data_IF_106599968029
#
_entry.id   IF_106599968029
#
_cell.length_a   1.000
_cell.length_b   1.000
_cell.length_c   1.000
_cell.angle_alpha   90.00
_cell.angle_beta   90.00
_cell.angle_gamma   90.00
#
_symmetry.space_group_name_H-M   'P 1'
#
loop_
_entity.id
_entity.type
_entity.pdbx_description
1 polymer ?
#
# COMPACT_ATOMS: atom_id res chain seq x y z
N UNK A 1 93.60 11.45 24.74
CA UNK A 1 93.74 11.79 26.26
C UNK A 1 92.22 11.96 25.99
N UNK A 2 91.39 10.77 26.91
CA UNK A 2 90.13 11.01 27.38
C UNK A 2 88.72 10.68 26.14
N UNK A 3 88.78 9.59 25.94
CA UNK A 3 87.35 8.51 25.33
C UNK A 3 86.24 9.11 25.93
N UNK A 4 85.14 9.43 25.64
CA UNK A 4 84.05 9.15 25.97
C UNK A 4 83.08 8.34 24.83
N UNK A 5 82.54 7.37 25.10
CA UNK A 5 81.41 6.25 24.59
C UNK A 5 80.37 6.71 24.85
N UNK A 6 79.69 6.67 24.03
CA UNK A 6 78.02 6.96 23.89
C UNK A 6 77.60 5.31 23.42
N UNK A 7 77.19 5.00 24.52
CA UNK A 7 76.04 3.64 24.35
C UNK A 7 74.49 4.57 23.61
N UNK A 8 74.15 3.52 22.64
CA UNK A 8 73.15 3.82 21.79
C UNK A 8 72.33 2.64 22.18
N UNK A 9 71.07 2.97 23.06
CA UNK A 9 69.79 2.01 23.33
C UNK A 9 69.26 1.64 22.36
N UNK A 10 68.93 0.57 21.89
CA UNK A 10 68.07 0.09 20.57
C UNK A 10 67.18 -0.21 21.81
N UNK A 11 65.80 0.36 21.46
CA UNK A 11 64.24 0.30 21.90
C UNK A 11 64.02 -1.24 20.82
N UNK A 12 63.51 -2.35 20.86
CA UNK A 12 63.08 -3.41 19.91
C UNK A 12 61.53 -3.18 20.50
N UNK A 13 60.60 -2.23 19.37
CA UNK A 13 59.08 -2.53 19.52
C UNK A 13 58.70 -4.04 18.93
N UNK A 14 58.55 -5.07 19.13
CA UNK A 14 57.48 -6.36 19.24
C UNK A 14 56.51 -5.87 19.09
N UNK A 15 55.99 -5.73 17.68
CA UNK A 15 54.49 -5.84 16.98
C UNK A 15 53.88 -6.80 17.58
N UNK A 16 53.30 -7.30 18.69
CA UNK A 16 52.31 -8.15 18.97
C UNK A 16 51.05 -8.54 17.61
N UNK A 17 51.04 -8.72 16.62
CA UNK A 17 49.99 -8.94 15.84
C UNK A 17 48.34 -9.72 16.10
N UNK A 18 47.60 -9.07 17.10
CA UNK A 18 46.39 -10.09 17.48
C UNK A 18 45.32 -10.57 15.89
N UNK A 19 45.77 -11.80 15.93
CA UNK A 19 44.33 -12.14 14.83
C UNK A 19 43.23 -11.49 14.82
N UNK A 20 42.66 -10.55 14.25
CA UNK A 20 41.29 -10.23 14.33
C UNK A 20 40.44 -11.33 13.81
N UNK A 21 39.93 -11.62 14.77
CA UNK A 21 38.78 -12.98 14.23
C UNK A 21 37.22 -12.09 14.13
N UNK A 22 37.85 -12.31 12.52
CA UNK A 22 36.56 -11.58 11.93
C UNK A 22 35.24 -13.25 12.08
N UNK A 23 34.27 -12.74 13.14
CA UNK A 23 33.13 -13.27 13.52
C UNK A 23 32.66 -13.36 11.71
N UNK A 24 32.66 -14.27 10.79
CA UNK A 24 31.77 -14.90 9.38
C UNK A 24 30.28 -15.01 10.03
N UNK A 25 29.36 -14.10 10.08
CA UNK A 25 28.02 -14.13 10.49
C UNK A 25 27.63 -14.57 9.31
N UNK A 26 27.96 -16.19 9.25
CA UNK A 26 26.74 -16.87 8.77
C UNK A 26 25.66 -16.41 8.18
N UNK A 27 25.27 -16.00 7.64
CA UNK A 27 23.61 -15.53 7.48
C UNK A 27 22.79 -17.21 7.20
N UNK A 28 22.47 -18.08 8.16
CA UNK A 28 21.94 -19.00 8.11
C UNK A 28 20.85 -18.52 7.67
N UNK A 29 20.13 -18.88 6.24
CA UNK A 29 18.83 -18.78 5.43
C UNK A 29 18.05 -19.67 6.35
N UNK A 30 17.32 -18.88 7.10
CA UNK A 30 16.01 -19.68 8.21
C UNK A 30 15.30 -19.69 7.14
N UNK A 31 15.35 -20.16 5.80
CA UNK A 31 14.32 -20.52 4.77
C UNK A 31 14.15 -21.86 5.17
N UNK A 32 12.39 -21.99 5.32
CA UNK A 32 11.31 -23.11 5.38
C UNK A 32 10.40 -23.16 4.14
N UNK A 33 10.16 -24.47 4.37
CA UNK A 33 8.77 -24.89 2.89
C UNK A 33 8.07 -25.74 3.59
N UNK A 34 6.62 -25.43 3.01
CA UNK A 34 5.23 -26.19 3.06
C UNK A 34 4.65 -26.43 1.97
N UNK A 35 4.07 -27.15 1.56
CA UNK A 35 2.86 -27.84 0.36
C UNK A 35 1.64 -27.89 1.07
N UNK A 36 0.95 -27.01 0.06
CA UNK A 36 -0.33 -26.26 0.27
C UNK A 36 -1.47 -26.38 -0.84
N UNK A 37 -2.53 -27.28 -0.95
CA UNK A 37 -3.66 -27.51 -1.96
C UNK A 37 -4.80 -26.91 -1.08
N UNK A 38 -5.25 -25.44 -1.59
CA UNK A 38 -6.38 -25.16 -1.19
C UNK A 38 -7.54 -24.66 -2.44
N UNK A 39 -7.80 -25.33 -3.72
CA UNK A 39 -8.55 -25.74 -4.97
C UNK A 39 -7.82 -24.99 -5.97
N UNK A 40 -8.19 -24.00 -6.95
CA UNK A 40 -7.26 -24.03 -7.81
C UNK A 40 -6.03 -22.89 -7.30
N UNK A 41 -4.73 -23.21 -8.05
CA UNK A 41 -3.63 -23.32 -7.67
C UNK A 41 -2.87 -21.84 -8.28
N UNK A 42 -3.53 -21.03 -9.29
CA UNK A 42 -3.64 -19.88 -9.85
C UNK A 42 -2.98 -18.66 -8.54
N UNK A 43 -4.74 -18.93 -7.58
CA UNK A 43 -5.11 -17.55 -6.90
C UNK A 43 -4.53 -18.34 -5.40
N UNK A 44 -3.88 -19.38 -5.37
CA UNK A 44 -3.05 -19.73 -4.17
C UNK A 44 -1.74 -19.27 -4.32
N UNK A 45 -1.31 -19.40 -5.35
CA UNK A 45 0.24 -18.78 -5.80
C UNK A 45 0.19 -17.73 -5.66
N UNK A 46 -0.72 -16.87 -6.08
CA UNK A 46 -0.74 -15.10 -5.96
C UNK A 46 -0.97 -15.18 -4.31
N UNK A 47 -1.67 -15.36 -3.82
CA UNK A 47 -1.87 -15.21 -2.50
C UNK A 47 -1.08 -15.02 -1.37
N UNK A 48 -0.21 -16.00 -2.02
CA UNK A 48 1.59 -16.85 -0.93
C UNK A 48 2.51 -15.72 -1.41
N UNK A 49 2.72 -15.33 -2.96
CA UNK A 49 3.33 -14.55 -3.46
C UNK A 49 3.73 -12.82 -2.43
N UNK A 50 2.05 -12.38 -2.08
CA UNK A 50 1.52 -11.08 -1.57
C UNK A 50 2.50 -11.52 0.27
N UNK A 51 2.51 -12.11 0.44
CA UNK A 51 2.85 -12.50 1.86
C UNK A 51 4.29 -11.96 2.17
N UNK A 52 4.45 -10.92 3.22
CA UNK A 52 6.06 -10.52 3.41
C UNK A 52 6.44 -11.68 4.38
N UNK A 53 8.06 -11.84 3.48
CA UNK A 53 8.46 -13.48 4.40
C UNK A 53 8.78 -14.45 3.15
N UNK A 54 7.71 -14.34 2.50
CA UNK A 54 7.59 -15.51 1.25
C UNK A 54 8.30 -15.17 0.24
N UNK A 55 9.96 -16.20 0.54
CA UNK A 55 10.23 -15.94 -0.82
C UNK A 55 10.08 -16.52 -2.32
N UNK A 56 9.69 -17.37 -2.36
CA UNK A 56 8.70 -18.00 -3.35
C UNK A 56 7.36 -19.09 -3.39
N UNK A 57 6.37 -18.79 -4.21
CA UNK A 57 5.28 -19.31 -3.96
C UNK A 57 5.19 -20.30 -5.56
N UNK A 58 5.29 -21.69 -5.81
CA UNK A 58 5.58 -22.35 -7.02
C UNK A 58 4.43 -23.35 -7.39
N UNK A 59 3.21 -23.33 -8.26
CA UNK A 59 2.36 -24.04 -8.89
C UNK A 59 2.84 -25.90 -8.64
N UNK A 60 1.84 -26.46 -8.14
CA UNK A 60 2.46 -27.62 -8.70
C UNK A 60 1.47 -29.29 -8.45
N UNK A 61 2.04 -30.35 -8.41
CA UNK A 61 0.93 -31.28 -8.03
C UNK A 61 1.80 -32.26 -7.16
N UNK A 62 0.79 -32.91 -5.78
CA UNK A 62 1.34 -33.40 -5.35
C UNK A 62 -0.14 -34.83 -4.96
N UNK A 63 0.52 -35.39 -4.01
CA UNK A 63 -0.13 -36.60 -3.00
C UNK A 63 -1.43 -37.40 -4.28
N UNK A 64 -0.49 -37.65 -5.70
CA UNK A 64 -1.04 -38.79 -6.02
C UNK A 64 -0.29 -40.14 -6.70
N UNK A 65 -0.32 -40.77 -7.34
CA UNK A 65 0.38 -42.26 -7.79
C UNK A 65 0.96 -41.87 -9.11
N UNK A 66 0.68 -41.02 -10.03
CA UNK A 66 1.15 -41.13 -10.85
C UNK A 66 2.68 -40.24 -11.21
N UNK A 67 3.97 -40.75 -11.90
CA UNK A 67 4.85 -40.14 -12.46
C UNK A 67 5.11 -39.22 -12.89
N UNK A 68 5.49 -38.04 -12.87
CA UNK A 68 5.37 -36.73 -13.77
C UNK A 68 4.26 -36.28 -14.01
N UNK A 69 3.10 -36.22 -13.70
CA UNK A 69 1.60 -35.63 -13.92
C UNK A 69 1.93 -34.51 -14.78
N UNK A 70 1.00 -34.37 -15.30
CA UNK A 70 0.41 -32.93 -16.34
C UNK A 70 -0.87 -32.43 -16.06
N UNK A 71 -1.12 -31.62 -16.07
CA UNK A 71 -2.54 -30.44 -16.29
C UNK A 71 -3.39 -31.64 -17.05
N UNK A 72 -3.53 -31.74 -18.21
CA UNK A 72 -4.06 -32.37 -18.99
C UNK A 72 -4.21 -33.79 -18.31
N UNK A 73 -2.98 -34.66 -17.40
CA UNK A 73 -3.76 -35.82 -17.14
C UNK A 73 -4.33 -35.94 -15.98
N UNK A 74 -4.11 -35.28 -14.83
CA UNK A 74 -5.23 -34.82 -13.57
C UNK A 74 -6.38 -34.12 -13.75
N UNK A 75 -6.58 -33.15 -15.01
CA UNK A 75 -8.01 -33.02 -15.05
C UNK A 75 -9.09 -33.71 -15.86
N UNK A 76 -8.32 -34.75 -16.42
CA UNK A 76 -9.39 -35.85 -17.40
C UNK A 76 -10.61 -36.14 -16.34
N UNK A 77 -11.41 -36.24 -16.95
CA UNK A 77 -12.71 -36.94 -16.52
C UNK A 77 -12.83 -38.24 -15.38
N UNK A 78 -12.02 -39.07 -15.95
CA UNK A 78 -11.65 -40.31 -15.33
C UNK A 78 -10.99 -40.06 -13.87
N UNK A 79 -10.27 -39.00 -13.73
CA UNK A 79 -9.75 -38.52 -12.39
C UNK A 79 -10.38 -37.62 -11.58
N UNK A 80 -11.43 -37.30 -12.21
CA UNK A 80 -12.42 -36.22 -11.44
C UNK A 80 -12.73 -36.52 -9.90
N UNK A 81 -12.72 -37.99 -9.46
CA UNK A 81 -13.18 -38.51 -8.23
C UNK A 81 -12.46 -39.63 -8.02
N UNK A 82 -11.48 -39.87 -8.78
CA UNK A 82 -9.85 -40.55 -8.32
C UNK A 82 -9.16 -40.33 -7.27
N UNK A 83 -9.45 -41.02 -5.78
CA UNK A 83 -8.37 -41.04 -4.81
C UNK A 83 -6.85 -40.88 -4.96
N UNK A 84 -6.54 -41.50 -6.10
CA UNK A 84 -5.22 -41.02 -6.33
C UNK A 84 -4.51 -40.09 -7.11
N UNK A 85 -5.42 -39.18 -7.44
CA UNK A 85 -5.15 -38.04 -8.47
C UNK A 85 -4.63 -37.27 -8.00
N UNK A 86 -3.29 -36.11 -8.65
CA UNK A 86 -2.75 -35.66 -7.77
C UNK A 86 -3.68 -34.43 -7.08
N UNK A 87 -3.48 -33.78 -6.38
CA UNK A 87 -4.10 -32.45 -6.44
C UNK A 87 -3.00 -31.19 -6.82
N UNK A 88 -3.98 -30.16 -6.93
CA UNK A 88 -3.46 -28.77 -7.40
C UNK A 88 -2.52 -28.27 -5.91
N UNK A 89 -1.41 -27.91 -6.13
CA UNK A 89 -1.08 -27.18 -4.56
C UNK A 89 -0.11 -26.00 -5.30
N UNK A 90 0.59 -25.82 -4.13
CA UNK A 90 1.62 -24.61 -3.98
C UNK A 90 2.46 -24.43 -3.39
N UNK A 91 3.82 -24.87 -3.45
CA UNK A 91 5.04 -25.00 -2.50
C UNK A 91 5.38 -24.04 -2.40
N UNK A 92 5.56 -23.41 -0.99
CA UNK A 92 5.34 -22.16 -0.07
C UNK A 92 6.87 -21.98 0.47
N UNK A 93 7.87 -21.48 -0.10
CA UNK A 93 9.30 -21.38 0.52
C UNK A 93 8.92 -20.14 1.03
N UNK A 94 9.95 -20.32 2.19
CA UNK A 94 9.49 -18.54 3.42
C UNK A 94 10.70 -18.49 4.38
N UNK A 95 10.95 -17.03 4.46
CA UNK A 95 11.48 -16.96 5.99
C UNK A 95 10.82 -17.13 7.17
N UNK A 96 11.48 -18.12 7.96
CA UNK A 96 11.43 -18.18 9.10
C UNK A 96 10.98 -17.24 10.11
N UNK A 97 12.09 -16.02 9.85
CA UNK A 97 12.44 -15.11 10.75
C UNK A 97 11.41 -13.81 10.66
N UNK A 98 11.01 -14.08 9.37
CA UNK A 98 9.99 -12.91 8.96
C UNK A 98 8.57 -13.30 9.11
N UNK A 99 8.13 -14.77 8.76
CA UNK A 99 6.67 -14.99 8.37
C UNK A 99 7.13 -16.77 9.01
N UNK A 100 6.00 -16.64 10.34
CA UNK A 100 5.71 -18.57 10.70
C UNK A 100 5.17 -19.34 9.87
N UNK A 101 5.05 -20.33 10.45
CA UNK A 101 4.49 -21.46 9.49
C UNK A 101 3.28 -21.60 9.93
N UNK A 102 2.25 -21.05 11.11
CA UNK A 102 1.27 -20.56 12.00
C UNK A 102 0.46 -19.61 11.11
N UNK A 103 1.26 -18.48 10.63
CA UNK A 103 0.70 -17.30 9.95
C UNK A 103 0.11 -17.75 8.02
N UNK A 104 1.09 -18.34 8.28
CA UNK A 104 0.54 -19.38 6.80
C UNK A 104 -0.29 -19.91 6.74
N UNK A 105 -0.14 -21.12 7.12
CA UNK A 105 -1.51 -21.57 7.77
C UNK A 105 -3.18 -21.04 8.08
N UNK A 106 -2.69 -19.94 8.51
CA UNK A 106 -4.32 -19.38 8.88
C UNK A 106 -4.24 -18.54 8.05
N UNK A 107 -3.56 -17.89 6.79
CA UNK A 107 -3.88 -17.62 5.82
C UNK A 107 -4.69 -18.88 4.38
N UNK A 108 -4.00 -20.06 4.83
CA UNK A 108 -4.64 -21.10 3.96
C UNK A 108 -5.46 -20.91 4.75
N UNK A 109 -5.94 -21.59 5.13
CA UNK A 109 -7.55 -21.63 6.06
C UNK A 109 -8.66 -20.19 5.64
N UNK A 110 -7.96 -19.20 5.98
CA UNK A 110 -8.87 -17.73 5.58
C UNK A 110 -8.86 -18.05 4.17
N UNK A 111 -8.16 -18.44 2.99
CA UNK A 111 -8.35 -17.81 1.96
C UNK A 111 -9.11 -19.09 1.18
N UNK A 112 -10.16 -20.18 1.58
CA UNK A 112 -10.93 -21.23 0.97
C UNK A 112 -12.25 -21.52 1.69
N UNK A 113 -12.92 -22.04 1.06
CA UNK A 113 -13.74 -23.05 1.78
C UNK A 113 -13.25 -24.40 2.59
N UNK A 114 -12.79 -24.79 3.39
CA UNK A 114 -12.05 -26.01 3.58
C UNK A 114 -13.16 -27.12 4.41
N UNK A 115 -14.21 -27.10 4.00
CA UNK A 115 -15.58 -27.40 4.36
C UNK A 115 -15.99 -28.32 3.15
N UNK A 116 -15.24 -27.83 2.04
CA UNK A 116 -15.87 -28.50 0.67
C UNK A 116 -14.91 -29.69 0.39
N UNK A 117 -15.78 -30.93 0.43
CA UNK A 117 -14.65 -31.78 -0.12
C UNK A 117 -14.48 -32.10 -1.62
N UNK A 118 -13.71 -32.22 -1.89
CA UNK A 118 -13.09 -32.31 -3.60
C UNK A 118 -13.42 -31.09 -4.18
N UNK A 119 -13.33 -30.58 -3.80
CA UNK A 119 -13.84 -28.81 -4.21
C UNK A 119 -13.73 -27.69 -3.94
N UNK A 120 -13.78 -26.97 -4.91
CA UNK A 120 -13.60 -25.69 -4.15
C UNK A 120 -14.56 -24.41 -5.43
N UNK A 121 -15.79 -23.77 -4.66
CA UNK A 121 -17.03 -23.47 -5.41
C UNK A 121 -17.71 -24.31 -6.54
N UNK A 122 -16.98 -23.91 -7.97
CA UNK A 122 -17.50 -24.29 -9.20
C UNK A 122 -16.39 -24.80 -10.13
N UNK A 123 -15.12 -25.47 -8.94
CA UNK A 123 -14.19 -26.02 -9.32
C UNK A 123 -13.75 -27.65 -8.83
N UNK A 124 -14.88 -28.44 -9.95
CA UNK A 124 -15.41 -29.95 -8.69
C UNK A 124 -14.07 -30.90 -9.20
N UNK A 125 -13.48 -31.78 -8.61
CA UNK A 125 -12.72 -32.88 -8.87
C UNK A 125 -11.69 -32.94 -7.29
N UNK A 126 -10.82 -34.51 -7.39
CA UNK A 126 -10.45 -34.27 -6.69
C UNK A 126 -8.83 -33.53 -6.89
N UNK A 127 -8.64 -33.12 -7.74
CA UNK A 127 -7.73 -32.25 -7.74
C UNK A 127 -7.23 -30.93 -6.76
N UNK A 128 -8.90 -30.50 -6.70
CA UNK A 128 -9.44 -29.49 -5.77
C UNK A 128 -9.36 -29.01 -4.55
N UNK A 129 -8.86 -30.46 -4.17
CA UNK A 129 -8.93 -30.84 -2.30
C UNK A 129 -7.99 -30.25 -1.68
N UNK A 130 -8.52 -29.69 -0.61
CA UNK A 130 -7.85 -29.21 0.83
C UNK A 130 -7.13 -30.27 1.35
N UNK A 131 -5.81 -29.44 1.16
CA UNK A 131 -4.70 -30.20 1.55
C UNK A 131 -3.41 -29.81 2.05
N UNK A 132 -2.98 -30.33 3.47
CA UNK A 132 -1.60 -30.07 3.69
C UNK A 132 -0.82 -31.02 3.56
N UNK A 133 0.63 -30.60 2.86
CA UNK A 133 1.63 -31.48 3.22
C UNK A 133 2.69 -31.22 3.65
N UNK A 134 2.88 -31.90 5.21
CA UNK A 134 4.23 -31.78 5.73
C UNK A 134 5.23 -32.49 5.94
N UNK A 135 6.83 -31.53 5.45
CA UNK A 135 7.69 -32.66 5.87
C UNK A 135 8.11 -32.79 7.05
N UNK A 136 7.39 -32.94 8.13
CA UNK A 136 8.24 -32.98 9.44
C UNK A 136 6.98 -33.21 10.15
N UNK A 137 7.19 -34.03 11.76
CA UNK A 137 5.92 -33.60 12.87
C UNK A 137 5.87 -32.42 13.27
N UNK A 138 6.61 -31.56 13.50
CA UNK A 138 6.92 -29.91 13.64
C UNK A 138 5.77 -29.36 13.04
N UNK A 139 6.13 -28.88 11.14
CA UNK A 139 4.88 -29.02 10.65
C UNK A 139 3.56 -29.53 11.03
N UNK A 140 3.53 -31.09 11.08
CA UNK A 140 2.42 -31.41 11.06
C UNK A 140 1.53 -30.94 12.39
N UNK A 141 2.29 -31.14 13.93
CA UNK A 141 1.61 -30.56 15.20
C UNK A 141 1.14 -28.94 15.41
N UNK A 142 1.97 -28.80 14.27
CA UNK A 142 1.09 -26.59 13.91
C UNK A 142 0.30 -26.54 13.05
N UNK A 143 0.49 -27.47 12.25
CA UNK A 143 -0.82 -27.19 11.29
C UNK A 143 -2.22 -28.15 11.89
N UNK A 144 -1.69 -29.05 12.69
CA UNK A 144 -3.33 -29.62 13.63
C UNK A 144 -4.07 -28.46 14.59
N UNK A 145 -2.72 -28.16 14.92
CA UNK A 145 -3.44 -26.91 16.30
C UNK A 145 -4.01 -25.57 15.28
N UNK A 146 -3.73 -25.14 13.87
CA UNK A 146 -4.20 -24.26 13.34
C UNK A 146 -5.84 -24.88 12.72
N UNK A 147 -5.62 -25.89 12.29
CA UNK A 147 -6.82 -26.44 11.89
C UNK A 147 -8.23 -26.50 13.25
N UNK A 148 -8.03 -27.24 14.05
CA UNK A 148 -8.52 -27.47 15.22
C UNK A 148 -9.29 -25.89 15.76
N UNK A 149 -8.28 -24.63 15.58
CA UNK A 149 -8.61 -23.82 16.01
C UNK A 149 -9.54 -22.82 15.04
N UNK A 150 -9.54 -23.43 13.54
CA UNK A 150 -9.76 -22.78 12.62
C UNK A 150 -11.27 -23.39 12.69
N UNK A 151 -11.72 -24.90 12.55
CA UNK A 151 -13.08 -25.96 13.11
C UNK A 151 -13.66 -24.99 14.48
N UNK A 152 -13.06 -24.61 15.28
CA UNK A 152 -13.81 -24.16 15.97
C UNK A 152 -14.90 -22.41 15.42
N UNK A 153 -13.97 -21.89 14.80
CA UNK A 153 -14.44 -20.33 14.25
C UNK A 153 -15.44 -21.01 13.07
N UNK A 154 -15.56 -22.07 12.62
CA UNK A 154 -16.47 -21.95 11.42
C UNK A 154 -17.59 -22.53 12.08
N UNK A 155 -17.52 -23.90 13.36
CA UNK A 155 -18.44 -23.94 13.98
C UNK A 155 -19.00 -22.86 14.52
N UNK A 156 -18.58 -21.99 15.23
CA UNK A 156 -19.33 -20.72 15.84
C UNK A 156 -20.19 -20.07 14.96
N UNK A 157 -19.63 -19.96 13.60
CA UNK A 157 -20.32 -19.26 12.44
C UNK A 157 -21.23 -20.31 11.67
N UNK A 158 -21.52 -21.51 12.16
CA UNK A 158 -22.74 -22.41 11.66
C UNK A 158 -22.05 -23.00 10.60
N UNK A 159 -20.88 -23.34 9.90
CA UNK A 159 -19.91 -23.94 8.84
C UNK A 159 -20.07 -25.57 9.46
N UNK A 160 -19.96 -26.64 8.33
CA UNK A 160 -19.88 -27.83 8.73
C UNK A 160 -18.32 -28.35 8.84
N UNK A 161 -17.78 -29.68 9.39
CA UNK A 161 -16.78 -30.14 9.38
C UNK A 161 -15.55 -29.87 8.55
N UNK A 162 -14.26 -29.17 8.99
CA UNK A 162 -13.59 -29.35 7.57
C UNK A 162 -12.95 -30.59 7.06
N UNK A 163 -12.76 -30.74 6.01
CA UNK A 163 -12.39 -31.55 5.47
C UNK A 163 -11.04 -31.60 4.61
N UNK A 164 -10.14 -30.50 5.29
CA UNK A 164 -8.89 -30.65 4.85
C UNK A 164 -7.80 -31.86 5.39
N UNK A 165 -6.82 -32.66 4.50
CA UNK A 165 -6.32 -33.49 5.06
C UNK A 165 -4.59 -32.65 5.38
N UNK A 166 -4.16 -33.22 6.15
CA UNK A 166 -2.86 -33.16 6.89
C UNK A 166 -2.41 -34.58 6.75
N UNK A 167 -1.10 -34.43 5.49
CA UNK A 167 -0.63 -35.93 5.17
C UNK A 167 1.27 -35.11 5.41
N UNK A 168 2.08 -36.37 4.85
CA UNK A 168 3.14 -36.47 4.91
C UNK A 168 4.08 -36.08 3.13
N UNK A 169 4.59 -34.86 2.91
CA UNK A 169 4.97 -34.64 1.93
C UNK A 169 5.46 -35.65 1.11
N UNK A 170 5.43 -36.19 0.06
CA UNK A 170 6.37 -37.41 -0.39
C UNK A 170 7.08 -37.35 -1.65
N UNK A 171 6.33 -36.06 -3.05
CA UNK A 171 6.92 -36.07 -4.51
C UNK A 171 5.92 -34.30 -4.51
N UNK A 172 6.85 -33.61 -4.61
CA UNK A 172 5.96 -32.21 -5.23
C UNK A 172 7.05 -31.98 -7.20
N UNK A 173 5.88 -31.86 -7.78
CA UNK A 173 6.20 -31.72 -9.32
C UNK A 173 5.46 -30.60 -9.80
N UNK A 174 6.48 -29.72 -10.07
CA UNK A 174 6.18 -28.38 -10.58
C UNK A 174 5.89 -28.28 -11.79
N UNK A 175 4.24 -27.89 -11.63
CA UNK A 175 3.72 -27.48 -12.81
C UNK A 175 4.02 -26.43 -13.91
N UNK A 176 3.64 -26.89 -15.15
CA UNK A 176 4.11 -26.27 -16.47
C UNK A 176 4.31 -24.72 -16.87
N UNK A 177 4.94 -24.57 -17.39
CA UNK A 177 5.49 -23.23 -17.22
C UNK A 177 4.35 -21.74 -17.29
N UNK A 178 3.30 -22.36 -18.32
CA UNK A 178 2.22 -21.82 -18.16
C UNK A 178 1.47 -21.51 -17.07
N UNK A 179 1.46 -22.16 -16.24
CA UNK A 179 0.73 -22.15 -14.82
C UNK A 179 1.40 -21.60 -13.68
N UNK A 180 2.68 -20.88 -13.95
CA UNK A 180 3.12 -20.08 -12.95
C UNK A 180 3.13 -18.59 -13.48
N UNK A 181 2.81 -17.73 -11.77
CA UNK A 181 2.55 -16.50 -12.22
C UNK A 181 1.03 -16.35 -12.87
N UNK A 182 0.59 -17.08 -13.02
CA UNK A 182 -0.86 -17.19 -14.18
C UNK A 182 -1.71 -15.73 -13.65
N UNK A 183 -2.16 -15.26 -12.52
CA UNK A 183 -2.57 -14.24 -12.41
C UNK A 183 -1.96 -13.27 -12.86
N UNK A 184 -0.75 -12.73 -12.36
CA UNK A 184 0.02 -11.93 -12.44
C UNK A 184 0.63 -11.76 -14.57
N UNK A 185 0.31 -12.40 -15.00
CA UNK A 185 0.66 -12.79 -16.38
C UNK A 185 -0.84 -12.39 -17.44
N UNK A 186 -1.80 -12.79 -16.29
CA UNK A 186 -3.16 -12.59 -16.97
C UNK A 186 -3.94 -11.83 -15.82
N UNK A 187 -4.04 -10.58 -15.55
CA UNK A 187 -4.41 -9.82 -14.48
C UNK A 187 -6.40 -9.97 -14.65
N UNK A 188 -7.09 -10.17 -15.80
CA UNK A 188 -8.44 -10.81 -15.68
C UNK A 188 -8.48 -12.58 -15.98
N UNK A 189 -7.86 -12.80 -15.43
CA UNK A 189 -7.75 -14.45 -15.36
C UNK A 189 -9.05 -14.92 -13.99
N UNK A 190 -9.29 -15.73 -14.95
CA UNK A 190 -9.98 -16.53 -13.43
C UNK A 190 -9.61 -16.61 -11.91
N UNK A 191 -9.73 -16.46 -11.14
CA UNK A 191 -9.86 -16.69 -9.51
C UNK A 191 -10.83 -15.86 -8.86
N UNK A 192 -11.95 -17.02 -8.92
CA UNK A 192 -13.20 -16.58 -7.73
C UNK A 192 -12.65 -16.44 -6.27
N UNK A 193 -12.89 -15.54 -5.24
CA UNK A 193 -12.85 -15.91 -4.43
C UNK A 193 -13.80 -17.19 -3.81
N UNK A 194 -13.25 -17.73 -2.60
CA UNK A 194 -14.37 -19.04 -2.27
C UNK A 194 -14.04 -19.41 -0.54
N UNK A 195 -13.61 -18.41 -0.23
CA UNK A 195 -13.26 -18.19 1.43
C UNK A 195 -14.53 -17.95 2.06
N UNK A 196 -14.74 -18.50 3.04
CA UNK A 196 -15.62 -18.36 3.91
C UNK A 196 -16.07 -17.19 4.61
N UNK A 197 -15.36 -16.26 4.63
CA UNK A 197 -15.13 -15.08 5.39
C UNK A 197 -14.74 -15.26 6.99
N UNK A 198 -14.61 -16.40 7.15
CA UNK A 198 -13.97 -16.45 8.66
C UNK A 198 -12.54 -16.29 8.91
N UNK A 199 -11.93 -15.40 9.64
CA UNK A 199 -10.95 -15.30 9.87
C UNK A 199 -10.62 -15.66 11.49
N UNK A 200 -9.30 -15.86 11.50
CA UNK A 200 -8.45 -16.34 13.18
C UNK A 200 -8.88 -15.20 13.92
N UNK A 201 -8.38 -14.01 13.36
CA UNK A 201 -8.50 -12.73 14.40
C UNK A 201 -9.41 -11.91 13.62
N UNK A 202 -10.95 -12.30 13.89
CA UNK A 202 -11.76 -11.35 14.25
C UNK A 202 -11.03 -10.97 15.60
N UNK A 203 -10.11 -9.57 15.35
CA UNK A 203 -9.78 -9.10 16.25
C UNK A 203 -11.21 -8.19 16.64
N UNK A 204 -11.10 -8.76 17.85
CA UNK A 204 -12.74 -8.04 18.68
C UNK A 204 -13.14 -6.53 17.87
N UNK A 205 -14.18 -6.87 17.11
CA UNK A 205 -14.68 -5.38 16.05
C UNK A 205 -14.77 -4.61 17.38
N UNK A 206 -13.77 -4.03 17.96
CA UNK A 206 -13.84 -2.53 18.45
C UNK A 206 -14.69 -1.72 17.55
N UNK A 207 -15.93 -1.94 18.62
CA UNK A 207 -16.65 -0.91 18.09
C UNK A 207 -15.74 0.24 17.26
N UNK A 208 -15.22 0.38 16.16
CA UNK A 208 -14.52 1.42 15.62
C UNK A 208 -15.88 2.92 15.64
N UNK A 209 -15.63 3.42 16.83
CA UNK A 209 -16.36 4.97 16.59
C UNK A 209 -15.85 5.34 15.29
N UNK A 210 -17.30 4.88 14.51
CA UNK A 210 -17.34 5.73 13.05
C UNK A 210 -18.14 6.96 12.82
N UNK A 211 -18.45 7.90 14.14
CA UNK A 211 -19.23 8.93 14.04
C UNK A 211 -18.22 10.13 13.67
N UNK A 212 -17.71 10.76 13.72
CA UNK A 212 -16.58 10.95 12.82
C UNK A 212 -16.52 10.98 11.59
N UNK A 213 -16.85 10.12 11.03
CA UNK A 213 -16.80 9.50 9.43
C UNK A 213 -18.29 10.13 8.89
N UNK A 214 -18.99 10.34 10.11
CA UNK A 214 -20.92 10.70 9.77
C UNK A 214 -21.23 11.84 9.82
N UNK A 215 -20.24 12.83 9.65
CA UNK A 215 -20.42 14.11 9.25
C UNK A 215 -19.02 14.67 8.43
N UNK A 216 -20.04 16.04 7.68
CA UNK A 216 -19.32 16.82 6.32
C UNK A 216 -18.47 15.32 5.50
N UNK A 217 -17.56 16.03 4.96
CA UNK A 217 -16.54 15.62 4.08
C UNK A 217 -15.70 14.77 4.65
N UNK A 218 -15.10 13.63 4.38
CA UNK A 218 -13.78 12.97 5.00
C UNK A 218 -13.47 12.16 3.53
N UNK A 219 -11.96 11.63 4.05
CA UNK A 219 -11.55 11.15 2.80
C UNK A 219 -10.87 9.39 3.54
N UNK A 220 -11.55 8.42 3.21
CA UNK A 220 -11.16 7.07 3.92
C UNK A 220 -10.57 6.10 3.08
N UNK A 221 -9.87 5.52 3.36
CA UNK A 221 -8.55 5.34 3.04
C UNK A 221 -9.00 3.50 2.97
N UNK A 222 -8.95 2.52 2.55
CA UNK A 222 -9.09 1.05 3.02
C UNK A 222 -7.89 0.50 2.41
N UNK A 223 -7.55 -0.18 3.68
CA UNK A 223 -6.25 -0.67 3.81
C UNK A 223 -6.46 -2.41 3.78
N UNK A 224 -5.44 -3.20 3.18
CA UNK A 224 -4.92 -4.68 3.99
C UNK A 224 -4.61 -4.63 5.27
N UNK A 225 -5.64 -5.32 5.88
CA UNK A 225 -5.13 -6.40 7.24
C UNK A 225 -3.71 -6.64 6.55
N UNK A 226 -3.30 -7.20 5.93
CA UNK A 226 -1.95 -7.61 5.61
C UNK A 226 -0.77 -7.22 4.64
N UNK A 227 0.63 -7.44 4.52
CA UNK A 227 1.34 -7.05 3.86
C UNK A 227 0.95 -6.35 2.23
N UNK A 228 0.92 -4.71 2.34
CA UNK A 228 -0.14 -4.42 0.86
C UNK A 228 1.01 -3.16 0.62
N UNK A 229 1.97 -3.87 -0.78
CA UNK A 229 3.16 -2.90 -1.36
C UNK A 229 2.15 -1.41 -1.61
N UNK A 230 1.53 -1.40 -2.32
CA UNK A 230 1.09 -0.43 -2.81
C UNK A 230 0.01 0.56 -2.02
N UNK A 231 -0.17 0.13 -0.42
CA UNK A 231 -0.39 0.65 0.47
C UNK A 231 0.65 1.41 1.30
N UNK A 232 1.44 0.80 1.37
CA UNK A 232 2.40 1.45 1.62
C UNK A 232 2.79 2.56 1.17
N UNK A 233 3.38 2.41 -0.22
CA UNK A 233 3.66 3.05 -1.63
C UNK A 233 2.43 4.72 -1.29
N UNK A 234 1.36 4.28 -1.65
CA UNK A 234 0.42 5.32 -0.78
C UNK A 234 0.37 6.10 -0.10
N UNK A 235 0.68 5.21 1.39
CA UNK A 235 0.53 6.13 2.52
C UNK A 235 2.66 7.15 2.11
N UNK A 236 3.55 6.29 1.87
CA UNK A 236 4.79 7.48 1.69
C UNK A 236 4.33 8.57 0.06
N UNK A 237 3.67 8.42 -0.46
CA UNK A 237 3.66 9.31 -1.75
C UNK A 237 2.52 10.27 -1.60
N UNK A 238 1.29 10.36 -0.75
CA UNK A 238 0.28 10.99 -0.23
C UNK A 238 0.07 10.95 1.26
N UNK A 239 -0.54 9.80 2.01
CA UNK A 239 -1.29 9.94 3.19
C UNK A 239 0.03 10.64 4.42
N UNK A 240 0.83 9.93 4.59
CA UNK A 240 1.92 11.11 5.19
C UNK A 240 2.37 12.12 4.97
N UNK A 241 2.15 12.73 3.86
CA UNK A 241 2.28 14.19 3.32
C UNK A 241 1.52 15.14 3.50
N UNK A 242 0.09 14.33 3.42
CA UNK A 242 -1.29 15.08 3.46
C UNK A 242 -1.75 15.94 4.53
N UNK A 243 -1.80 17.56 4.21
CA UNK A 243 -2.35 18.31 5.43
C UNK A 243 -3.21 18.95 5.77
N UNK A 244 -4.12 18.39 4.30
CA UNK A 244 -5.25 19.14 3.99
C UNK A 244 -6.47 19.25 4.99
N UNK A 245 -7.48 20.08 5.37
CA UNK A 245 -8.68 20.59 5.82
C UNK A 245 -9.27 19.25 5.64
N UNK A 246 -9.60 18.75 4.83
CA UNK A 246 -10.32 17.18 4.81
C UNK A 246 -9.64 16.18 5.44
N UNK A 247 -10.47 15.66 6.67
CA UNK A 247 -10.01 14.22 7.12
C UNK A 247 -9.35 13.50 6.77
N UNK A 248 -8.35 12.67 5.95
CA UNK A 248 -7.64 11.42 6.11
C UNK A 248 -7.62 10.19 7.49
N UNK A 249 -8.70 9.47 7.00
CA UNK A 249 -9.34 8.21 7.95
C UNK A 249 -8.59 6.77 6.97
N UNK A 250 -8.08 6.05 8.18
CA UNK A 250 -7.60 4.74 7.52
C UNK A 250 -8.51 3.80 8.28
N UNK A 251 -8.92 2.86 7.51
CA UNK A 251 -9.87 1.58 8.15
C UNK A 251 -9.22 0.66 6.98
N UNK A 252 -9.84 -0.87 7.69
CA UNK A 252 -9.86 -2.32 7.30
C UNK A 252 -11.17 -2.41 6.38
N UNK A 253 -11.50 -3.37 5.53
CA UNK A 253 -12.73 -3.82 5.10
C UNK A 253 -13.50 -3.88 6.23
N UNK A 254 -13.21 -4.25 6.87
CA UNK A 254 -13.93 -4.84 8.34
C UNK A 254 -15.03 -4.00 9.07
N UNK A 255 -14.18 -2.29 9.18
CA UNK A 255 -14.24 -1.57 10.03
C UNK A 255 -15.41 -0.24 9.57
N UNK A 256 -15.88 -0.59 8.28
CA UNK A 256 -16.88 0.20 8.01
C UNK A 256 -18.21 0.26 8.71
N UNK A 257 -18.33 -0.55 9.65
CA UNK A 257 -19.69 -0.47 10.08
C UNK A 257 -20.55 0.98 10.24
N UNK A 258 -21.69 1.29 9.88
CA UNK A 258 -22.57 2.45 9.74
C UNK A 258 -22.32 3.15 8.23
N UNK A 259 -21.41 2.64 7.75
CA UNK A 259 -20.96 3.74 6.39
C UNK A 259 -21.56 2.98 5.58
N UNK A 260 -22.50 4.01 4.16
CA UNK A 260 -22.92 3.53 3.26
C UNK A 260 -21.76 3.63 2.28
N UNK A 261 -20.96 2.34 2.16
CA UNK A 261 -20.01 2.15 1.01
C UNK A 261 -20.52 1.05 0.05
N UNK A 262 -20.41 1.78 -1.18
CA UNK A 262 -20.94 0.88 -2.36
C UNK A 262 -19.41 -0.13 -2.93
N UNK A 263 -18.78 0.75 -2.92
CA UNK A 263 -17.35 0.19 -3.83
C UNK A 263 -16.92 -0.96 -3.47
N UNK A 264 -16.62 -1.65 -3.67
CA UNK A 264 -15.92 -3.16 -3.62
C UNK A 264 -14.42 -2.64 -2.42
N UNK A 265 -13.92 -3.70 -1.63
CA UNK A 265 -13.34 -3.30 -0.51
C UNK A 265 -12.15 -4.39 -0.95
N UNK A 266 -12.58 -5.31 -1.79
CA UNK A 266 -11.01 -6.49 -2.41
C UNK A 266 -9.74 -6.41 -2.56
N UNK A 267 -9.56 -4.96 -3.23
CA UNK A 267 -8.39 -4.43 -3.94
C UNK A 267 -7.91 -3.63 -2.92
N UNK A 268 -6.64 -3.48 -2.46
CA UNK A 268 -6.27 -2.33 -1.53
C UNK A 268 -4.80 -1.43 -2.08
N UNK A 269 -4.63 -0.35 -1.85
CA UNK A 269 -5.62 0.60 -1.19
C UNK A 269 -6.81 0.83 -2.01
N UNK A 270 -7.87 1.11 -1.25
CA UNK A 270 -9.44 1.55 -2.06
C UNK A 270 -9.03 2.91 -0.96
N UNK A 271 -9.81 3.98 -2.53
CA UNK A 271 -9.25 5.23 -1.52
C UNK A 271 -10.86 5.85 -2.07
N UNK A 272 -11.96 6.49 -1.08
CA UNK A 272 -12.99 6.41 -1.00
C UNK A 272 -13.36 7.68 -0.34
N UNK A 273 -14.02 8.88 -1.34
CA UNK A 273 -14.75 10.33 -0.91
C UNK A 273 -15.93 9.79 -0.39
N UNK A 274 -15.90 10.31 0.57
CA UNK A 274 -17.45 10.13 1.56
C UNK A 274 -17.79 11.48 2.09
N UNK A 275 -19.13 12.08 2.00
CA UNK A 275 -19.86 13.11 2.65
C UNK A 275 -21.06 12.41 3.62
N UNK A 276 -20.96 12.59 4.77
CA UNK A 276 -22.21 12.40 5.70
C UNK A 276 -22.41 10.90 5.79
N UNK A 277 -21.07 10.24 6.10
CA UNK A 277 -20.77 8.61 5.75
C UNK A 277 -21.30 7.73 4.98
N UNK A 278 -21.90 8.59 3.90
CA UNK A 278 -22.19 8.22 2.38
C UNK A 278 -21.14 7.89 1.24
N UNK A 279 -20.50 7.39 0.53
CA UNK A 279 -19.72 7.32 -0.31
C UNK A 279 -20.24 8.00 -1.52
N UNK A 280 -19.24 8.89 -1.93
CA UNK A 280 -19.54 9.85 -3.38
C UNK A 280 -19.15 9.45 -4.89
N UNK A 281 -17.68 8.80 -3.88
CA UNK A 281 -16.69 8.57 -5.36
C UNK A 281 -16.06 7.43 -4.92
N UNK A 282 -15.24 7.13 -5.58
CA UNK A 282 -13.81 5.96 -5.04
C UNK A 282 -13.33 5.42 -5.78
N UNK A 283 -12.14 4.92 -5.85
CA UNK A 283 -10.65 4.52 -6.59
C UNK A 283 -10.29 3.52 -5.70
N UNK A 284 -10.62 2.15 -6.66
CA UNK A 284 -9.72 1.07 -5.92
C UNK A 284 -8.32 0.96 -6.25
N UNK A 285 -7.37 0.07 -5.85
CA UNK A 285 -5.98 0.34 -6.10
C UNK A 285 -5.41 1.70 -6.06
N UNK A 286 -3.93 1.64 -6.12
CA UNK A 286 -3.34 2.26 -5.67
C UNK A 286 -3.68 3.50 -6.88
N UNK A 287 -3.21 5.03 -6.07
CA UNK A 287 -3.52 6.49 -6.48
C UNK A 287 -2.35 7.11 -6.87
N UNK A 288 -1.70 7.70 -7.70
CA UNK A 288 -0.91 8.33 -8.23
C UNK A 288 -1.32 9.59 -7.77
N UNK A 289 -0.30 10.58 -6.95
CA UNK A 289 -0.71 11.94 -6.12
C UNK A 289 -1.28 12.95 -7.13
N UNK A 290 -0.83 13.01 -8.34
CA UNK A 290 -1.40 14.11 -9.23
C UNK A 290 -3.27 13.61 -8.98
N UNK A 291 -3.69 12.05 -9.57
CA UNK A 291 -5.04 12.02 -9.44
C UNK A 291 -5.81 11.85 -8.40
N UNK A 292 -4.87 11.84 -7.33
CA UNK A 292 -5.51 11.89 -6.11
C UNK A 292 -6.02 13.34 -5.35
N UNK A 293 -4.90 14.52 -5.79
CA UNK A 293 -5.06 15.89 -5.64
C UNK A 293 -5.93 16.44 -6.35
N UNK A 294 -6.44 15.80 -7.70
CA UNK A 294 -7.82 15.92 -8.63
C UNK A 294 -8.36 15.51 -7.93
N UNK A 295 -8.74 14.37 -7.94
CA UNK A 295 -10.14 13.78 -7.36
C UNK A 295 -10.24 14.40 -6.19
N UNK A 296 -9.31 14.76 -5.19
CA UNK A 296 -9.42 15.60 -3.59
C UNK A 296 -10.43 17.05 -4.10
N UNK A 297 -9.48 17.46 -5.56
CA UNK A 297 -10.09 18.89 -5.58
C UNK A 297 -11.37 19.25 -6.84
N UNK A 298 -11.65 18.01 -7.20
CA UNK A 298 -13.29 17.81 -7.48
C UNK A 298 -14.03 17.85 -6.13
N UNK A 299 -13.73 16.50 -5.39
CA UNK A 299 -14.72 16.51 -3.80
C UNK A 299 -14.41 17.45 -3.24
N UNK A 300 -13.28 18.59 -2.74
CA UNK A 300 -13.26 19.70 -1.86
C UNK A 300 -14.20 21.08 -2.43
N UNK A 301 -13.61 21.14 -4.07
CA UNK A 301 -13.86 22.53 -4.68
C UNK A 301 -15.30 22.10 -5.44
N UNK A 302 -16.16 21.45 -6.10
CA UNK A 302 -16.64 20.80 -6.93
C UNK A 302 -16.61 21.93 -8.03
N UNK A 303 -17.32 22.15 -9.53
CA UNK A 303 -17.38 23.09 -10.26
C UNK A 303 -17.43 24.29 -9.92
N UNK A 304 -16.32 24.54 -9.51
CA UNK A 304 -15.90 26.61 -8.97
C UNK A 304 -14.56 26.63 -9.99
N UNK A 305 -14.33 28.38 -10.18
CA UNK A 305 -13.49 28.72 -10.07
C UNK A 305 -12.27 28.20 -9.76
N UNK A 306 -12.66 28.45 -8.33
CA UNK A 306 -10.74 27.90 -7.79
C UNK A 306 -10.57 26.15 -8.25
N UNK A 307 -11.72 25.17 -8.87
CA UNK A 307 -11.19 24.08 -9.31
C UNK A 307 -10.58 24.48 -10.81
N UNK A 308 -11.27 25.29 -11.54
CA UNK A 308 -10.93 25.72 -12.93
C UNK A 308 -9.23 26.41 -13.09
N UNK A 309 -8.90 27.29 -11.45
CA UNK A 309 -8.13 27.85 -11.61
C UNK A 309 -6.50 26.53 -11.25
N UNK A 310 -7.01 26.04 -10.36
CA UNK A 310 -6.27 24.59 -9.96
C UNK A 310 -5.96 23.89 -10.94
N UNK A 311 -7.10 23.18 -11.72
CA UNK A 311 -6.68 22.02 -12.66
C UNK A 311 -6.69 22.09 -14.13
N UNK A 312 -7.34 23.36 -14.56
CA UNK A 312 -7.81 23.35 -16.08
C UNK A 312 -7.17 25.10 -16.34
N UNK A 313 -6.06 25.68 -15.29
CA UNK A 313 -5.05 26.58 -15.88
C UNK A 313 -5.77 28.01 -15.97
N UNK A 314 -6.59 27.97 -15.03
CA UNK A 314 -7.55 29.51 -15.26
C UNK A 314 -6.82 30.35 -14.39
N UNK A 315 -7.12 31.75 -14.46
CA UNK A 315 -6.82 32.88 -13.79
C UNK A 315 -7.99 33.61 -12.81
N UNK A 316 -7.22 34.06 -11.57
CA UNK A 316 -8.80 34.30 -11.01
C UNK A 316 -9.11 35.50 -11.64
N UNK A 317 -10.25 36.32 -11.45
CA UNK A 317 -10.56 37.75 -11.55
C UNK A 317 -9.50 39.04 -10.66
N UNK A 318 -9.55 39.86 -11.54
CA UNK A 318 -8.58 40.88 -10.39
C UNK A 318 -9.39 41.58 -9.80
N UNK A 319 -8.82 41.35 -8.01
CA UNK A 319 -9.47 42.01 -7.28
C UNK A 319 -10.80 40.73 -6.58
N UNK A 320 -11.05 39.53 -7.28
CA UNK A 320 -11.58 38.69 -6.64
C UNK A 320 -11.74 38.75 -4.65
N UNK A 321 -12.99 37.67 -4.73
CA UNK A 321 -13.49 38.17 -3.07
C UNK A 321 -12.00 37.38 -2.28
N UNK A 322 -11.51 36.49 -2.36
CA UNK A 322 -10.55 35.73 -2.18
C UNK A 322 -9.47 36.99 -1.83
N UNK A 323 -8.70 37.46 -2.84
CA UNK A 323 -7.95 38.49 -2.83
C UNK A 323 -8.12 39.15 -1.69
N UNK A 324 -9.67 40.20 -1.61
CA UNK A 324 -9.91 41.38 -0.87
C UNK A 324 -9.73 41.09 0.71
N UNK A 325 -10.09 39.17 1.04
CA UNK A 325 -10.07 38.39 1.86
C UNK A 325 -8.32 38.92 2.59
N UNK A 326 -7.30 38.43 1.52
CA UNK A 326 -6.32 37.96 2.08
C UNK A 326 -5.23 39.13 1.72
N UNK A 327 -4.97 40.34 0.95
CA UNK A 327 -4.52 41.34 0.85
C UNK A 327 -4.11 41.86 2.06
N UNK A 328 -4.57 41.58 3.23
CA UNK A 328 -4.37 42.61 4.70
C UNK A 328 -4.55 41.28 5.83
N UNK A 329 -4.20 40.18 5.43
CA UNK A 329 -3.65 39.24 6.48
C UNK A 329 -2.75 39.36 7.40
N UNK A 330 -2.92 39.16 8.61
CA UNK A 330 -1.87 39.32 9.78
C UNK A 330 -0.49 38.26 9.54
N UNK A 331 0.22 38.19 10.53
CA UNK A 331 1.47 37.14 10.37
C UNK A 331 0.96 36.00 10.38
N UNK A 332 1.74 35.39 8.87
CA UNK A 332 0.97 33.89 8.58
C UNK A 332 1.74 33.58 7.04
N UNK A 333 0.99 32.21 6.71
CA UNK A 333 1.60 31.47 5.77
C UNK A 333 0.65 31.25 5.04
N UNK A 334 0.53 31.56 3.54
CA UNK A 334 -0.62 30.84 2.81
C UNK A 334 0.05 29.20 2.37
N UNK A 335 -1.08 28.44 2.31
CA UNK A 335 -0.93 27.15 2.14
C UNK A 335 -1.70 26.57 1.13
N UNK A 336 -1.79 25.72 0.12
CA UNK A 336 -1.85 25.02 -0.79
C UNK A 336 -3.41 24.75 -0.15
N UNK A 337 -4.85 24.42 -0.78
CA UNK A 337 -5.47 24.84 -0.40
C UNK A 337 -6.31 23.02 -0.43
N UNK A 338 -5.32 22.26 -1.50
CA UNK A 338 -5.91 20.86 -1.06
C UNK A 338 -4.73 19.83 0.00
N UNK A 339 -3.82 20.29 -0.33
CA UNK A 339 -2.45 19.54 0.52
C UNK A 339 -1.92 20.05 2.00
N UNK A 340 -2.63 21.03 1.81
CA UNK A 340 -2.34 22.09 3.17
C UNK A 340 -1.03 22.18 3.67
N UNK A 341 0.01 22.09 2.47
CA UNK A 341 1.40 22.59 2.82
C UNK A 341 1.54 24.19 2.47
N UNK A 342 2.75 24.59 3.09
CA UNK A 342 2.90 25.67 3.18
C UNK A 342 3.69 26.36 1.60
N UNK A 343 3.00 27.20 0.96
CA UNK A 343 3.21 27.75 -0.52
C UNK A 343 4.25 29.28 -0.15
N UNK A 344 3.62 30.32 0.90
CA UNK A 344 4.13 32.03 0.88
C UNK A 344 4.33 32.37 1.90
N UNK A 345 4.85 33.11 2.64
CA UNK A 345 4.96 33.64 3.78
C UNK A 345 4.36 35.02 3.77
N UNK A 346 3.55 35.66 4.47
CA UNK A 346 3.25 37.25 4.57
C UNK A 346 4.47 37.85 4.46
N UNK A 347 5.93 37.49 5.25
CA UNK A 347 7.22 38.41 4.59
C UNK A 347 7.57 38.54 4.12
N UNK A 348 7.37 38.21 2.87
CA UNK A 348 7.49 38.12 1.50
C UNK A 348 6.58 38.81 0.70
N UNK A 349 5.00 39.13 1.15
CA UNK A 349 4.28 39.47 0.54
C UNK A 349 4.04 41.31 0.46
N UNK A 350 3.73 41.71 -0.79
CA UNK A 350 4.24 43.25 -1.46
C UNK A 350 2.88 43.06 -1.94
N UNK A 351 2.35 44.75 -2.02
CA UNK A 351 1.40 45.41 -2.80
C UNK A 351 2.04 45.79 -4.71
N UNK A 352 1.45 44.87 -5.24
CA UNK A 352 1.65 45.06 -6.83
C UNK A 352 0.78 46.00 -7.33
N UNK A 353 -0.49 45.88 -6.71
CA UNK A 353 -1.39 46.96 -7.41
C UNK A 353 -1.89 45.68 -9.14
N UNK A 354 -1.79 44.74 -8.99
CA UNK A 354 -1.74 44.08 -10.00
C UNK A 354 -3.39 43.49 -9.85
N UNK A 355 -3.65 43.33 -8.70
CA UNK A 355 -5.15 42.85 -8.26
C UNK A 355 -5.06 41.22 -7.98
N UNK A 356 -3.50 40.71 -8.03
CA UNK A 356 -3.53 39.17 -7.58
C UNK A 356 -2.64 39.16 -6.13
N UNK A 357 -2.55 38.59 -5.44
CA UNK A 357 -1.66 38.32 -4.17
C UNK A 357 -0.03 38.32 -5.06
N UNK A 358 0.75 38.99 -4.62
CA UNK A 358 2.26 39.22 -4.97
C UNK A 358 3.23 38.73 -3.72
N UNK A 359 4.43 37.90 -4.02
CA UNK A 359 5.07 37.84 -3.18
C UNK A 359 6.57 37.53 -3.98
N UNK A 360 7.90 38.24 -3.18
CA UNK A 360 9.00 38.09 -3.97
C UNK A 360 9.79 36.80 -3.88
N UNK A 361 8.99 35.70 -2.91
CA UNK A 361 9.43 34.84 -3.02
C UNK A 361 8.53 33.39 -2.57
N UNK A 362 8.83 32.26 -2.97
CA UNK A 362 7.97 31.12 -2.17
C UNK A 362 8.54 30.65 -0.98
N UNK A 363 8.06 30.14 -0.24
CA UNK A 363 8.50 28.95 1.37
C UNK A 363 9.75 27.70 0.15
N UNK A 364 10.49 27.73 0.63
CA UNK A 364 11.63 26.87 0.45
C UNK A 364 11.24 25.30 0.12
N UNK A 365 11.49 25.21 -1.30
CA UNK A 365 10.59 23.67 -1.84
C UNK A 365 9.58 23.31 -2.41
N UNK A 366 8.31 24.46 -2.09
CA UNK A 366 7.19 24.31 -1.97
C UNK A 366 6.64 24.90 -3.55
N UNK A 367 7.38 25.10 -4.34
CA UNK A 367 6.78 25.06 -5.31
C UNK A 367 7.66 24.87 -6.57
N UNK A 368 7.23 24.47 -8.29
CA UNK A 368 8.42 24.61 -9.44
C UNK A 368 7.90 25.07 -10.40
N UNK A 369 8.68 25.59 -11.46
CA UNK A 369 8.18 26.53 -12.63
C UNK A 369 8.06 25.57 -13.87
N UNK A 370 7.25 26.02 -14.71
CA UNK A 370 7.26 25.22 -15.89
C UNK A 370 7.31 26.50 -17.29
N UNK A 371 7.60 26.57 -18.22
CA UNK A 371 7.18 27.47 -19.17
C UNK A 371 6.19 27.28 -20.03
N UNK A 372 5.20 28.31 -19.68
CA UNK A 372 4.27 28.87 -20.15
C UNK A 372 3.80 29.75 -21.85
N UNK A 373 3.57 29.11 -22.68
CA UNK A 373 3.70 29.42 -23.85
C UNK A 373 2.33 29.84 -25.00
N UNK A 374 1.24 30.22 -24.02
CA UNK A 374 -0.23 29.71 -24.25
C UNK A 374 -0.46 31.33 -24.41
N UNK A 375 -1.33 31.64 -25.62
CA UNK A 375 -2.36 32.61 -25.70
C UNK A 375 -0.89 33.76 -26.81
N UNK A 376 0.27 32.99 -26.97
CA UNK A 376 0.97 34.25 -27.82
C UNK A 376 2.10 34.98 -26.88
N UNK A 377 1.74 34.40 -25.84
CA UNK A 377 3.04 34.73 -24.43
C UNK A 377 3.90 34.09 -24.27
N UNK A 378 5.36 34.37 -23.59
CA UNK A 378 6.06 33.86 -23.14
C UNK A 378 5.88 33.74 -21.58
N UNK A 379 5.83 33.28 -20.66
CA UNK A 379 5.46 33.46 -19.26
C UNK A 379 6.31 32.01 -18.49
N UNK A 380 6.74 31.91 -17.21
CA UNK A 380 6.70 30.92 -16.33
C UNK A 380 5.44 30.50 -15.13
N UNK A 381 4.90 29.35 -15.50
CA UNK A 381 3.90 29.12 -14.76
C UNK A 381 4.59 28.74 -13.29
N UNK A 382 3.69 28.57 -12.45
CA UNK A 382 4.41 27.94 -10.85
C UNK A 382 2.91 27.31 -10.61
N UNK A 383 3.51 26.38 -10.24
CA UNK A 383 2.60 25.14 -9.34
C UNK A 383 2.99 24.80 -8.07
N UNK A 384 1.98 24.04 -7.35
CA UNK A 384 2.50 23.74 -6.21
C UNK A 384 3.15 22.16 -6.39
N UNK A 385 4.70 21.90 -5.52
CA UNK A 385 4.82 21.06 -5.45
C UNK A 385 4.63 19.54 -4.85
N UNK A 386 3.29 19.83 -4.26
CA UNK A 386 2.78 18.98 -3.20
C UNK A 386 1.62 18.06 -3.57
N UNK A 387 0.65 19.03 -4.47
CA UNK A 387 -0.77 18.76 -5.15
C UNK A 387 -0.35 18.89 -6.48
N UNK A 388 0.44 19.91 -7.24
CA UNK A 388 0.53 20.20 -8.52
C UNK A 388 -0.47 20.64 -9.17
N UNK A 389 -1.11 21.78 -8.36
CA UNK A 389 -1.79 22.52 -8.64
C UNK A 389 -1.48 23.97 -8.90
N UNK A 390 -1.91 24.66 -10.21
CA UNK A 390 -1.83 25.66 -10.84
C UNK A 390 -2.06 26.75 -9.67
N UNK A 391 -0.78 27.63 -9.39
CA UNK A 391 -0.92 29.01 -8.56
C UNK A 391 -0.97 30.21 -9.19
N UNK A 392 -0.12 30.44 -10.33
CA UNK A 392 -0.04 31.52 -10.89
C UNK A 392 0.90 31.55 -11.62
N UNK A 393 1.89 32.53 -12.04
CA UNK A 393 3.19 33.23 -12.69
C UNK A 393 4.15 33.64 -11.65
N UNK A 394 5.30 33.67 -12.11
CA UNK A 394 6.42 34.52 -11.76
C UNK A 394 6.95 35.67 -13.30
N UNK A 395 7.77 36.59 -12.79
CA UNK A 395 7.94 38.03 -13.10
C UNK A 395 8.81 38.63 -12.71
N UNK A 396 9.62 39.31 -13.82
CA UNK A 396 11.12 39.48 -13.44
C UNK A 396 10.64 40.95 -13.09
N UNK A 397 9.55 41.67 -12.53
CA UNK A 397 8.55 43.33 -12.04
C UNK A 397 8.82 43.10 -10.72
N UNK A 398 9.60 42.68 -9.77
CA UNK A 398 9.38 42.97 -8.30
C UNK A 398 10.18 43.86 -7.78
N UNK A 399 9.35 44.31 -6.51
CA UNK A 399 10.54 45.44 -5.67
C UNK A 399 11.79 44.97 -5.64
N UNK A 400 12.77 45.95 -5.76
CA UNK A 400 14.30 45.82 -5.81
C UNK A 400 14.59 45.10 -6.35
N UNK A 401 14.68 44.62 -7.57
CA UNK A 401 15.33 43.73 -8.61
C UNK A 401 14.77 42.22 -8.16
N UNK A 402 14.01 42.04 -7.31
CA UNK A 402 13.34 40.67 -6.64
C UNK A 402 12.28 40.04 -7.63
N UNK A 403 12.06 38.54 -7.36
CA UNK A 403 10.81 38.24 -8.70
C UNK A 403 9.47 38.77 -8.50
N UNK A 404 8.86 38.79 -9.08
CA UNK A 404 7.00 39.07 -8.92
C UNK A 404 6.71 37.87 -8.83
N UNK A 405 6.00 36.63 -7.73
CA UNK A 405 5.15 35.77 -7.66
C UNK A 405 3.79 36.22 -7.87
N UNK A 406 2.78 36.20 -8.67
CA UNK A 406 1.84 36.99 -9.08
C UNK A 406 1.11 35.46 -8.98
N UNK A 407 0.07 35.22 -7.68
CA UNK A 407 -0.54 34.08 -7.39
C UNK A 407 -2.04 34.34 -7.04
N UNK A 408 -2.84 33.54 -7.81
CA UNK A 408 -4.79 33.33 -7.58
C UNK A 408 -4.60 32.94 -6.22
N UNK A 409 -5.71 33.92 -6.09
CA UNK A 409 -6.01 33.44 -4.45
C UNK A 409 -7.27 32.77 -3.67
N UNK A 410 -7.81 32.20 -5.02
CA UNK A 410 -8.77 31.00 -4.91
C UNK A 410 -8.38 29.64 -4.50
N UNK A 411 -6.85 29.51 -4.87
CA UNK A 411 -6.34 28.33 -4.50
C UNK A 411 -5.36 28.02 -3.13
N UNK A 412 -5.64 29.33 -2.70
CA UNK A 412 -5.05 29.41 -1.22
C UNK A 412 -5.86 29.12 0.29
N UNK A 413 -5.33 28.77 1.05
CA UNK A 413 -5.94 29.15 2.34
C UNK A 413 -4.60 30.03 3.15
N UNK A 414 -4.94 30.25 4.20
CA UNK A 414 -4.24 31.19 5.42
C UNK A 414 -4.50 30.65 6.44
N UNK A 415 -2.97 30.57 7.02
CA UNK A 415 -2.82 29.94 8.44
C UNK A 415 -1.96 31.14 9.39
N UNK A 416 -2.07 31.12 10.45
CA UNK A 416 -1.82 32.15 11.47
C UNK A 416 -0.02 31.35 11.66
N UNK A 417 0.81 32.27 11.86
CA UNK A 417 1.75 31.52 12.58
C UNK A 417 2.41 30.78 13.43
N UNK A 418 1.00 30.76 14.72
CA UNK A 418 1.28 30.27 15.70
C UNK A 418 0.32 28.73 15.44
N UNK A 419 -0.50 28.67 14.37
CA UNK A 419 -1.06 27.00 13.92
C UNK A 419 -0.38 26.45 13.71
N UNK A 420 0.99 26.96 12.44
CA UNK A 420 1.80 26.51 11.92
C UNK A 420 3.19 25.69 12.67
N UNK A 421 3.47 26.87 14.07
CA UNK A 421 4.47 26.08 14.76
C UNK A 421 4.17 25.13 15.67
N UNK A 422 2.64 24.56 15.87
CA UNK A 422 2.60 23.81 16.51
C UNK A 422 1.82 22.50 16.02
N UNK A 423 2.02 22.09 14.27
CA UNK A 423 2.20 21.00 13.64
C UNK A 423 3.81 20.58 13.16
#
# INVERSE_FOLDING_TARGET
MKNKNKYLSLLLFSLISFPSLAESNSLTSHLDSIVLGSGCFWGAEKGYESINGVDTAISGYSDGFEIKPTYKAITQYKNKYNKNNHAEVVKVTFNSSVVNLESLLQHFFESHDPTQLNRQGNDIGTQYRSIILVKDDRQKVIAQKVLDQFQELLTNEGYGSIQTTIKPLKEFYKAERYHQDYIAKNPNGYCPDHSTGVVFNKLDIQDIDNSSLMAGKQILIINSEGYCPYCEKFEKDVASKYQGTIPLVERTANQLKQLQIETPTWATPTIIFIEDGKEVFSKMGYMEPIDFYKALGWFKLGNTEAFNVAFNEGTDARYCKEYEIFKNTPDGVFIDKLSGMPLFDTKDRFVSKSGWLSFTRPVKDSVYELADNRYGMKRTEIRSKSSDIHLGHVFDDGPNGMPRYCINATVLEFKLRDEILNI
#
